data_IF_755811440664
#
_entry.id   IF_755811440664
#
_cell.length_a   1.000
_cell.length_b   1.000
_cell.length_c   1.000
_cell.angle_alpha   90.00
_cell.angle_beta   90.00
_cell.angle_gamma   90.00
#
_symmetry.space_group_name_H-M   'P 1'
#
loop_
_entity.id
_entity.type
_entity.pdbx_description
1 polymer ?
#
# COMPACT_ATOMS: atom_id res chain seq x y z
N UNK A 1 -6.39 -24.08 1.76
CA UNK A 1 -7.72 -23.12 0.54
C UNK A 1 -7.16 -22.06 0.85
N UNK A 2 -6.65 -20.82 -0.44
CA UNK A 2 -6.53 -19.63 0.27
C UNK A 2 -7.86 -18.61 0.45
N UNK A 3 -8.28 -18.46 1.62
CA UNK A 3 -9.35 -17.64 1.97
C UNK A 3 -9.36 -16.35 1.30
N UNK A 4 -10.50 -16.26 0.57
CA UNK A 4 -10.56 -14.48 -0.20
C UNK A 4 -10.88 -13.72 0.68
N UNK A 5 -10.47 -12.74 0.65
CA UNK A 5 -10.25 -11.35 1.29
C UNK A 5 -11.57 -10.25 0.92
N UNK A 6 -12.58 -10.46 1.84
CA UNK A 6 -13.55 -9.43 1.56
C UNK A 6 -13.60 -7.88 0.86
N UNK A 7 -14.16 -7.88 0.36
CA UNK A 7 -14.02 -6.34 -0.32
C UNK A 7 -14.72 -5.18 0.73
N UNK A 8 -15.09 -5.71 1.94
CA UNK A 8 -15.77 -5.25 3.01
C UNK A 8 -14.35 -5.29 3.88
N UNK A 9 -14.14 -6.19 4.12
CA UNK A 9 -12.36 -6.26 4.71
C UNK A 9 -11.26 -5.16 4.08
N UNK A 10 -11.00 -5.27 2.83
CA UNK A 10 -10.87 -4.51 2.15
C UNK A 10 -10.83 -2.94 2.48
N UNK A 11 -12.25 -2.40 2.07
CA UNK A 11 -12.62 -1.37 2.38
C UNK A 11 -12.43 -0.59 3.85
N UNK A 12 -12.51 -1.55 4.69
CA UNK A 12 -12.07 -1.33 6.51
C UNK A 12 -11.17 -0.59 6.23
N UNK A 13 -10.10 -2.02 5.86
CA UNK A 13 -8.57 -1.94 5.70
C UNK A 13 -8.40 -0.25 5.27
N UNK A 14 -8.26 0.14 4.07
CA UNK A 14 -7.90 1.32 3.57
C UNK A 14 -8.46 2.33 4.40
N UNK A 15 -9.57 2.74 5.25
CA UNK A 15 -9.84 3.34 5.97
C UNK A 15 -9.26 3.66 7.09
N UNK A 16 -9.20 2.30 8.14
CA UNK A 16 -8.51 2.79 8.91
C UNK A 16 -6.56 3.37 8.41
N UNK A 17 -6.13 2.60 7.68
CA UNK A 17 -5.08 2.93 6.80
C UNK A 17 -4.67 4.69 6.69
N UNK A 18 -6.09 5.09 6.31
CA UNK A 18 -5.72 6.55 5.47
C UNK A 18 -6.25 7.56 6.70
N UNK A 19 -7.20 6.95 8.18
CA UNK A 19 -6.86 7.20 9.08
C UNK A 19 -6.03 7.72 10.14
N UNK A 20 -4.89 6.84 9.76
CA UNK A 20 -3.29 6.71 10.83
C UNK A 20 -2.57 7.51 9.49
N UNK A 21 -2.86 6.79 8.27
CA UNK A 21 -1.56 8.04 7.19
C UNK A 21 -1.78 9.42 7.45
N UNK A 22 -2.58 9.76 7.44
CA UNK A 22 -3.16 11.51 7.19
C UNK A 22 -2.87 12.10 8.88
N UNK A 23 -2.24 11.15 9.73
CA UNK A 23 -2.03 11.76 11.42
C UNK A 23 -0.47 11.97 11.07
N UNK A 24 0.08 11.17 10.47
CA UNK A 24 1.67 11.14 10.10
C UNK A 24 2.12 13.16 9.59
N UNK A 25 3.45 13.30 10.31
CA UNK A 25 3.42 14.53 9.93
C UNK A 25 3.65 14.63 8.28
N UNK A 26 5.08 13.78 7.76
CA UNK A 26 5.30 13.63 6.34
C UNK A 26 4.23 13.44 5.25
N UNK A 27 2.81 12.68 6.03
CA UNK A 27 1.93 12.89 4.57
C UNK A 27 0.56 13.83 4.93
N UNK A 28 0.80 14.82 6.10
CA UNK A 28 0.00 15.49 5.77
C UNK A 28 0.58 16.92 5.53
N UNK A 29 2.72 16.81 5.65
CA UNK A 29 2.64 17.79 4.54
C UNK A 29 2.54 17.08 2.76
N UNK A 30 3.01 16.15 3.08
CA UNK A 30 3.37 15.71 1.64
C UNK A 30 1.90 16.22 0.70
N UNK A 31 0.36 15.56 1.10
CA UNK A 31 -0.88 15.79 0.63
C UNK A 31 -1.78 17.01 0.77
N UNK A 32 -0.72 18.16 1.25
CA UNK A 32 -1.39 19.68 1.59
C UNK A 32 -0.38 20.23 0.01
N UNK A 33 1.02 19.82 0.55
CA UNK A 33 1.41 20.33 -0.60
C UNK A 33 0.96 20.35 -2.28
N UNK A 34 0.55 18.67 -2.82
CA UNK A 34 0.31 18.72 -3.74
C UNK A 34 -1.40 18.19 -3.79
N UNK A 35 -2.16 19.20 -3.02
CA UNK A 35 -3.42 19.30 -3.12
C UNK A 35 -4.35 17.66 -3.55
N UNK A 36 -3.63 17.02 -3.06
CA UNK A 36 -3.50 15.37 -2.67
C UNK A 36 -5.56 15.25 -2.66
N UNK A 37 -6.16 14.65 -3.22
CA UNK A 37 -7.42 14.09 -3.31
C UNK A 37 -7.59 12.72 -2.60
N UNK A 38 -8.01 12.75 -1.50
CA UNK A 38 -7.34 11.53 -0.40
C UNK A 38 -8.42 10.51 -0.80
N UNK A 39 -9.87 10.71 -0.88
CA UNK A 39 -10.92 9.96 -1.37
C UNK A 39 -10.82 9.47 -2.37
N UNK A 40 -10.05 9.91 -3.41
CA UNK A 40 -9.84 9.42 -4.89
C UNK A 40 -8.65 8.55 -4.53
N UNK A 41 -7.53 9.30 -3.62
CA UNK A 41 -6.74 7.49 -3.60
C UNK A 41 -6.92 6.20 -3.12
N UNK A 42 -8.03 6.57 -1.66
CA UNK A 42 -8.57 5.63 -0.93
C UNK A 42 -9.21 4.82 -2.22
N UNK A 43 -10.08 4.98 -3.16
CA UNK A 43 -11.07 4.62 -3.99
C UNK A 43 -9.59 3.37 -5.06
N UNK A 44 -8.67 3.97 -5.16
CA UNK A 44 -7.72 3.34 -6.33
C UNK A 44 -7.08 2.14 -5.22
N UNK A 45 -6.27 2.52 -3.87
CA UNK A 45 -6.21 1.95 -2.88
C UNK A 45 -6.55 0.57 -2.30
N UNK A 46 -8.14 0.63 -2.79
CA UNK A 46 -8.88 -0.48 -2.32
C UNK A 46 -8.87 -1.72 -3.29
N UNK A 47 -9.06 -1.00 -4.91
CA UNK A 47 -9.35 -1.68 -5.86
C UNK A 47 -7.64 -2.64 -6.13
N UNK A 48 -6.86 -1.95 -5.55
CA UNK A 48 -5.81 -2.68 -6.12
C UNK A 48 -5.25 -3.31 -5.04
N UNK A 49 -5.60 -3.31 -3.63
CA UNK A 49 -5.55 -4.38 -2.54
C UNK A 49 -6.89 -4.99 -2.76
N UNK A 50 -8.19 -4.97 -3.11
CA UNK A 50 -8.73 -6.06 -3.26
C UNK A 50 -8.30 -7.45 -4.22
N UNK A 51 -7.67 -6.94 -5.39
CA UNK A 51 -6.57 -6.92 -6.47
C UNK A 51 -5.39 -7.83 -6.17
N UNK A 52 -4.57 -7.86 -5.41
CA UNK A 52 -3.79 -7.91 -4.29
C UNK A 52 -3.51 -8.94 -3.40
N UNK A 53 -4.61 -9.02 -3.40
CA UNK A 53 -5.24 -9.60 -1.81
C UNK A 53 -5.45 -11.31 -1.93
N UNK A 54 -6.57 -10.62 -3.35
CA UNK A 54 -7.28 -12.14 -3.95
C UNK A 54 -6.63 -12.80 -5.38
N UNK A 55 -5.57 -11.82 -5.81
CA UNK A 55 -4.81 -12.84 -7.11
C UNK A 55 -3.34 -13.31 -6.89
N UNK A 56 -2.59 -14.53 -7.50
CA UNK A 56 -1.14 -14.56 -7.13
C UNK A 56 -0.52 -12.56 -7.70
N UNK A 57 0.76 -13.08 -6.88
CA UNK A 57 1.45 -12.00 -7.27
C UNK A 57 2.19 -11.67 -8.19
N UNK A 58 1.51 -11.17 -9.70
CA UNK A 58 1.64 -10.62 -11.28
C UNK A 58 2.73 -9.74 -11.03
N UNK A 59 3.61 -9.08 -12.11
CA UNK A 59 4.11 -8.73 -12.75
C UNK A 59 3.61 -7.76 -12.91
N UNK A 60 2.05 -7.53 -13.59
CA UNK A 60 0.90 -5.88 -13.70
C UNK A 60 1.12 -5.56 -13.03
N UNK A 61 0.92 -5.80 -11.15
CA UNK A 61 0.56 -5.44 -10.59
C UNK A 61 2.13 -4.67 -9.62
N UNK A 62 3.10 -4.82 -10.29
CA UNK A 62 4.12 -4.22 -9.77
C UNK A 62 4.67 -3.14 -10.60
N UNK A 63 4.45 -3.45 -11.89
CA UNK A 63 4.45 -2.56 -13.52
C UNK A 63 3.38 -1.35 -12.92
N UNK A 64 1.84 -1.83 -12.18
CA UNK A 64 0.80 -0.56 -12.13
C UNK A 64 1.48 0.47 -10.55
N UNK A 65 2.38 -0.02 -9.92
CA UNK A 65 2.84 0.79 -8.73
C UNK A 65 3.91 1.36 -9.02
N UNK A 66 4.51 1.07 -9.80
CA UNK A 66 6.08 1.33 -10.75
C UNK A 66 5.14 2.83 -11.72
N UNK A 67 4.28 2.83 -12.23
CA UNK A 67 3.77 3.39 -13.43
C UNK A 67 2.71 5.12 -12.00
N UNK A 68 2.58 4.08 -11.41
CA UNK A 68 1.66 5.00 -10.27
C UNK A 68 2.17 6.39 -9.28
N UNK A 69 3.80 6.01 -9.31
CA UNK A 69 4.66 6.20 -8.21
C UNK A 69 6.17 7.01 -9.14
N UNK A 70 5.57 7.79 -10.11
CA UNK A 70 6.89 8.42 -11.08
C UNK A 70 8.00 9.26 -10.52
N UNK A 71 7.66 9.39 -9.50
CA UNK A 71 8.62 10.41 -8.47
C UNK A 71 9.14 9.73 -7.54
N UNK A 72 10.29 9.84 -7.31
CA UNK A 72 11.21 9.30 -6.50
C UNK A 72 10.64 9.27 -4.39
N UNK A 73 9.50 8.32 -4.77
CA UNK A 73 9.37 7.52 -3.19
C UNK A 73 10.08 7.90 -2.39
N UNK A 74 10.62 8.80 -1.78
CA UNK A 74 11.53 9.24 -0.57
C UNK A 74 11.63 8.02 0.29
N UNK A 75 12.60 7.13 0.55
CA UNK A 75 12.87 5.88 1.23
C UNK A 75 12.01 5.87 2.49
N UNK A 76 12.33 7.64 3.36
CA UNK A 76 11.34 7.57 4.59
C UNK A 76 9.84 7.49 4.38
N UNK A 77 9.02 8.27 3.53
CA UNK A 77 7.80 8.21 3.10
C UNK A 77 6.81 7.05 2.62
N UNK A 78 8.09 6.03 2.25
CA UNK A 78 7.63 4.25 1.66
C UNK A 78 8.05 3.94 3.20
N UNK A 79 8.66 3.64 3.87
CA UNK A 79 8.80 2.92 5.48
C UNK A 79 7.84 3.70 6.18
N UNK A 80 7.44 4.74 6.07
CA UNK A 80 6.33 5.31 6.74
C UNK A 80 4.94 4.37 6.58
N UNK A 81 5.12 4.46 5.08
CA UNK A 81 3.36 4.02 4.53
C UNK A 81 3.86 2.25 4.66
N UNK A 82 4.79 1.74 4.71
CA UNK A 82 5.06 0.80 4.84
C UNK A 82 4.55 -0.38 6.29
N UNK A 83 4.76 0.54 7.44
CA UNK A 83 4.93 0.20 8.69
C UNK A 83 3.48 0.44 9.42
N UNK A 84 2.64 1.33 8.90
CA UNK A 84 1.46 2.07 8.98
C UNK A 84 0.29 1.03 8.07
N UNK A 85 1.28 0.96 7.18
CA UNK A 85 -0.15 -0.32 6.36
C UNK A 85 -0.09 -1.95 6.87
N UNK A 86 1.13 -2.27 7.55
CA UNK A 86 1.37 -4.06 8.21
C UNK A 86 0.56 -3.37 9.52
N UNK A 87 1.06 -2.48 10.31
CA UNK A 87 0.15 -1.98 11.65
C UNK A 87 -1.41 -2.13 11.18
N UNK A 88 -1.81 -1.72 10.44
CA UNK A 88 -3.19 -1.90 9.70
C UNK A 88 -4.28 -3.31 9.52
N UNK A 89 -3.14 -3.87 8.82
CA UNK A 89 -3.14 -4.80 8.50
C UNK A 89 -3.70 -5.92 9.51
N UNK A 90 -2.79 -5.72 10.73
CA UNK A 90 -2.55 -7.03 11.81
C UNK A 90 -3.70 -7.05 12.51
N UNK A 91 -4.39 -5.10 12.77
CA UNK A 91 -5.06 -4.99 13.13
C UNK A 91 -7.17 -5.13 12.94
N UNK A 92 -7.30 -5.40 12.01
CA UNK A 92 -8.30 -5.73 11.07
C UNK A 92 -8.21 -7.39 10.93
N UNK A 93 -9.71 -7.66 11.41
CA UNK A 93 -10.19 -8.93 11.62
C UNK A 93 -9.97 -9.78 10.74
N UNK A 94 -9.03 -10.30 9.66
CA UNK A 94 -9.05 -11.43 8.92
C UNK A 94 -8.36 -12.46 8.86
N UNK A 95 -8.60 -13.61 8.48
CA UNK A 95 -7.66 -14.64 8.51
C UNK A 95 -6.23 -14.40 8.62
N UNK A 96 -5.49 -14.98 9.73
CA UNK A 96 -3.99 -14.63 9.47
C UNK A 96 -3.51 -15.05 8.60
N UNK A 97 -3.41 -16.36 7.78
CA UNK A 97 -2.83 -16.66 6.44
C UNK A 97 -3.02 -15.73 5.29
N UNK A 98 -4.05 -14.76 5.24
CA UNK A 98 -4.51 -14.10 4.42
C UNK A 98 -3.61 -12.81 4.66
N UNK A 99 -3.42 -12.35 5.82
CA UNK A 99 -2.74 -11.02 6.29
C UNK A 99 -1.53 -11.42 5.95
N UNK A 100 -0.85 -12.14 6.26
CA UNK A 100 0.54 -13.11 6.33
C UNK A 100 0.88 -12.86 4.71
N UNK A 101 0.14 -13.48 3.83
CA UNK A 101 0.09 -13.19 2.63
C UNK A 101 0.13 -11.63 1.53
N UNK A 102 -1.09 -10.79 2.20
CA UNK A 102 -0.81 -9.50 1.75
C UNK A 102 0.33 -8.94 2.37
N UNK A 103 0.67 -9.06 3.46
CA UNK A 103 1.79 -8.31 3.79
C UNK A 103 3.50 -8.74 3.19
N UNK A 104 3.26 -9.79 2.90
CA UNK A 104 4.45 -10.09 1.99
C UNK A 104 4.56 -9.66 0.58
N UNK A 105 3.15 -10.31 0.37
CA UNK A 105 2.92 -9.33 -1.31
C UNK A 105 3.65 -7.78 -1.21
N UNK A 106 3.43 -7.11 -0.01
CA UNK A 106 3.27 -5.89 0.33
C UNK A 106 4.73 -5.30 0.13
N UNK A 107 5.45 -6.18 1.05
CA UNK A 107 6.69 -5.62 1.00
C UNK A 107 7.90 -6.41 -0.23
N UNK A 108 7.80 -6.98 -0.94
CA UNK A 108 7.98 -8.01 -2.15
C UNK A 108 7.72 -6.26 -3.50
N UNK A 109 6.65 -5.96 -3.45
CA UNK A 109 6.05 -4.51 -4.45
C UNK A 109 6.97 -2.98 -3.93
N UNK A 110 7.12 -3.10 -2.26
CA UNK A 110 7.81 -2.12 -1.77
C UNK A 110 9.64 -1.99 -1.82
N UNK A 111 9.95 -3.58 -1.65
CA UNK A 111 11.26 -3.88 -2.33
C UNK A 111 11.72 -3.37 -3.66
N UNK A 112 10.81 -3.52 -4.50
CA UNK A 112 11.08 -3.81 -5.56
C UNK A 112 11.22 -1.87 -6.31
N UNK A 113 9.83 -1.31 -5.77
CA UNK A 113 10.06 0.23 -5.82
C UNK A 113 11.24 0.90 -5.02
N UNK A 114 11.74 0.11 -4.22
CA UNK A 114 12.86 0.99 -3.46
C UNK A 114 14.30 0.71 -4.03
N UNK A 115 14.56 -0.41 -4.24
CA UNK A 115 15.62 -1.09 -5.50
C UNK A 115 16.05 -0.46 -6.83
N UNK A 116 14.48 0.30 -7.22
CA UNK A 116 15.03 0.68 -8.81
C UNK A 116 15.46 1.86 -8.49
N UNK A 117 15.30 2.68 -7.61
CA UNK A 117 15.50 4.34 -6.87
C UNK A 117 16.96 3.91 -6.35
N UNK A 118 17.55 3.06 -5.74
CA UNK A 118 18.80 2.90 -6.13
C UNK A 118 19.37 2.75 -7.30
N UNK A 119 18.99 1.97 -8.43
CA UNK A 119 20.09 1.56 -9.91
C UNK A 119 20.15 3.02 -10.86
N UNK A 120 18.49 4.20 -10.66
CA UNK A 120 18.56 5.23 -11.14
C UNK A 120 19.53 6.30 -10.99
N UNK A 121 20.35 5.63 -9.84
CA UNK A 121 21.70 6.82 -9.53
C UNK A 121 22.94 6.57 -9.78
N UNK A 122 23.15 5.90 -10.33
CA UNK A 122 24.46 5.46 -11.05
C UNK A 122 24.75 5.59 -12.74
#
# INVERSE_FOLDING_TARGET
>A
MAQLVTQETINELVERFYDKLTKKPYFIHLFSEKNVDVERLKERQRQFLAKLANTASENEDTDRVNKSHPFHVRKEGAQIWMETMIETIQEVDFAEDAKQSLIEKIRELLNSLLNRNEDSQN
#
